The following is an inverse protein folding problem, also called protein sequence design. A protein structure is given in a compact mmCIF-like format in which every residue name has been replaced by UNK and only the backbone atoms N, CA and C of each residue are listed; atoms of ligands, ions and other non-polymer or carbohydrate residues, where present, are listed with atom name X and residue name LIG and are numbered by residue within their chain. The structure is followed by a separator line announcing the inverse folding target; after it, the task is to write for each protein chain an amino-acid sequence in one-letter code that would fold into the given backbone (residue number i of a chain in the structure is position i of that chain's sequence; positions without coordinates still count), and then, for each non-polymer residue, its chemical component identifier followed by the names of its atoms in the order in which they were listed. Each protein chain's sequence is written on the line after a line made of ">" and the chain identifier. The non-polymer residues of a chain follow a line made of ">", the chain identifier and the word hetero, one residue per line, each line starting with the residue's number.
data_IF_970720382318
#
_entry.id   IF_970720382318
#
_cell.length_a   1.000
_cell.length_b   1.000
_cell.length_c   1.000
_cell.angle_alpha   90.00
_cell.angle_beta   90.00
_cell.angle_gamma   90.00
#
_symmetry.space_group_name_H-M   'P 1'
#
loop_
_entity.id
_entity.type
_entity.pdbx_description
1 polymer ?
#
# COMPACT_ATOMS: atom_id res chain seq x y z
N UNK A 1 18.75 25.62 -6.85
CA UNK A 1 18.37 24.44 -6.00
C UNK A 1 17.46 23.78 -5.96
N UNK A 2 17.46 22.66 -6.72
CA UNK A 2 16.68 21.67 -6.86
C UNK A 2 16.26 21.43 -5.08
N UNK A 3 15.16 22.20 -4.64
CA UNK A 3 14.07 21.32 -3.84
C UNK A 3 14.29 19.83 -4.01
N UNK A 4 15.12 18.75 -3.37
CA UNK A 4 14.81 17.51 -3.35
C UNK A 4 13.39 17.53 -3.17
N UNK A 5 12.52 16.76 -4.39
CA UNK A 5 11.24 16.53 -4.18
C UNK A 5 11.33 15.15 -3.04
N UNK A 6 10.31 15.44 -1.91
CA UNK A 6 10.06 14.61 -0.63
C UNK A 6 9.49 13.38 -1.17
N UNK A 7 10.47 12.32 -1.13
CA UNK A 7 10.42 11.01 -2.04
C UNK A 7 9.27 10.31 -0.97
N UNK A 8 8.01 10.45 -1.28
CA UNK A 8 7.03 9.31 -0.93
C UNK A 8 7.57 8.30 -0.85
N UNK A 9 7.82 7.44 0.48
CA UNK A 9 8.19 5.87 0.32
C UNK A 9 7.06 5.46 1.79
N UNK A 10 6.58 4.65 1.19
CA UNK A 10 5.72 3.49 1.66
C UNK A 10 6.46 2.00 2.06
N UNK A 11 6.34 2.23 3.75
CA UNK A 11 7.11 0.89 4.08
C UNK A 11 6.36 -0.35 4.84
N UNK A 12 6.04 -1.16 4.10
CA UNK A 12 5.73 -2.64 4.47
C UNK A 12 6.28 -3.23 5.49
N UNK A 13 5.85 -2.73 6.94
CA UNK A 13 6.11 -3.96 8.46
C UNK A 13 5.26 -5.08 8.74
N UNK A 14 6.12 -6.26 8.25
CA UNK A 14 4.85 -7.69 9.06
C UNK A 14 6.17 -8.03 10.02
N UNK A 15 5.68 -7.01 11.32
CA UNK A 15 6.76 -7.44 12.64
C UNK A 15 5.73 -7.88 13.17
N UNK A 16 5.50 -8.99 14.13
CA UNK A 16 5.20 -9.72 15.01
C UNK A 16 3.92 -8.57 16.08
N UNK A 17 3.22 -7.66 15.62
CA UNK A 17 2.09 -7.05 15.99
C UNK A 17 0.90 -8.44 16.06
N UNK A 18 0.07 -7.82 17.06
CA UNK A 18 -0.95 -8.15 17.16
C UNK A 18 -2.06 -7.96 16.33
N UNK A 19 -1.78 -6.92 15.55
CA UNK A 19 -2.81 -6.02 14.77
C UNK A 19 -2.61 -6.74 13.23
N UNK A 20 -1.36 -7.48 12.94
CA UNK A 20 -1.26 -7.99 11.74
C UNK A 20 -0.30 -6.98 10.64
N UNK A 21 -0.26 -7.19 9.78
CA UNK A 21 1.05 -6.59 8.87
C UNK A 21 -0.18 -4.56 8.48
N UNK A 22 1.19 -3.36 8.27
CA UNK A 22 1.20 -2.49 8.24
C UNK A 22 1.93 -1.75 7.19
N UNK A 23 1.23 -0.64 6.74
CA UNK A 23 1.62 0.06 5.68
C UNK A 23 2.35 1.37 7.07
N UNK A 24 3.20 1.79 6.64
CA UNK A 24 3.90 2.65 7.38
C UNK A 24 4.13 4.11 6.36
N UNK A 25 3.55 5.17 6.35
CA UNK A 25 3.73 6.58 5.58
C UNK A 25 4.32 7.77 6.32
N UNK A 26 5.48 8.14 5.76
CA UNK A 26 5.89 9.07 6.84
C UNK A 26 4.84 10.44 7.32
N UNK A 27 4.03 10.54 6.50
CA UNK A 27 3.18 11.67 6.21
C UNK A 27 1.35 11.26 7.26
N UNK A 28 1.53 10.27 7.29
CA UNK A 28 0.52 9.93 7.94
C UNK A 28 0.39 8.64 9.19
N UNK A 29 -0.74 8.33 10.14
CA UNK A 29 -0.64 6.73 10.66
C UNK A 29 -0.58 5.75 10.06
N UNK A 30 0.11 4.86 10.70
CA UNK A 30 0.50 3.19 10.06
C UNK A 30 -1.31 2.83 10.25
N UNK A 31 -1.25 2.30 8.82
CA UNK A 31 -2.53 1.35 8.13
C UNK A 31 -2.59 0.40 8.39
N UNK A 32 -3.57 -0.41 9.17
CA UNK A 32 -3.24 -2.18 9.75
C UNK A 32 -4.08 -2.66 7.74
N UNK A 33 -3.70 -3.65 6.96
CA UNK A 33 -3.67 -4.11 5.94
C UNK A 33 -5.49 -4.43 6.28
N UNK A 34 -6.07 -4.85 7.13
CA UNK A 34 -7.49 -5.29 7.34
C UNK A 34 -8.32 -3.99 7.53
N UNK A 35 -7.99 -2.62 7.71
CA UNK A 35 -8.86 -1.60 7.79
C UNK A 35 -8.54 -1.38 6.00
N UNK A 36 -7.86 -1.57 5.40
CA UNK A 36 -7.88 -1.37 3.97
C UNK A 36 -9.10 -2.06 3.26
N UNK A 37 -9.87 -3.29 3.85
CA UNK A 37 -10.24 -3.94 3.48
C UNK A 37 -11.96 -3.60 4.23
N UNK A 38 -11.64 -3.39 5.11
CA UNK A 38 -13.10 -3.43 6.26
C UNK A 38 -13.81 -1.77 6.04
N UNK A 39 -12.60 -0.89 6.47
CA UNK A 39 -13.15 0.68 6.44
C UNK A 39 -12.40 1.32 5.41
N UNK A 40 -12.67 1.14 3.98
CA UNK A 40 -11.49 2.03 3.16
C UNK A 40 -12.16 3.19 2.64
N UNK A 41 -13.31 3.66 3.29
CA UNK A 41 -14.14 4.87 2.47
C UNK A 41 -13.41 5.73 3.83
N UNK A 42 -13.84 5.32 4.94
CA UNK A 42 -13.40 6.46 6.52
C UNK A 42 -11.95 6.61 6.15
N UNK A 43 -10.95 5.67 5.91
CA UNK A 43 -9.68 5.78 5.67
C UNK A 43 -8.97 6.57 4.46
N UNK A 44 -9.61 7.03 3.50
CA UNK A 44 -9.82 7.50 2.35
C UNK A 44 -9.93 8.95 2.76
N UNK A 45 -11.25 9.47 3.94
CA UNK A 45 -11.69 10.53 4.43
C UNK A 45 -10.39 10.80 5.40
N UNK A 46 -10.03 10.16 6.09
CA UNK A 46 -8.80 10.60 7.05
C UNK A 46 -7.20 10.76 6.31
N UNK A 47 -7.13 10.43 5.19
CA UNK A 47 -6.20 10.76 4.10
C UNK A 47 -6.30 12.11 3.82
N UNK A 48 -7.54 12.40 3.10
CA UNK A 48 -7.91 13.59 2.80
C UNK A 48 -8.11 14.72 3.33
N UNK A 49 -8.14 14.34 4.63
CA UNK A 49 -8.34 15.43 5.52
C UNK A 49 -6.50 15.60 6.65
N UNK A 50 -6.48 14.81 6.94
CA UNK A 50 -4.80 14.47 7.16
C UNK A 50 -3.96 15.12 6.53
N UNK A 51 -3.75 14.59 5.25
CA UNK A 51 -2.36 15.06 4.10
C UNK A 51 -2.33 16.31 3.64
N UNK A 52 -2.02 17.35 4.30
CA UNK A 52 -1.86 18.81 3.39
C UNK A 52 -1.28 19.00 2.05
N UNK A 53 -0.21 18.19 1.36
CA UNK A 53 0.28 18.31 0.00
C UNK A 53 -0.77 17.46 -0.58
N UNK A 54 -1.48 18.32 -1.62
CA UNK A 54 -2.29 17.66 -2.68
C UNK A 54 -1.81 16.02 -3.67
N UNK A 55 -0.98 16.76 -3.64
CA UNK A 55 0.36 15.26 -4.87
C UNK A 55 0.13 14.40 -3.84
N UNK A 56 0.63 14.37 -2.35
CA UNK A 56 1.23 12.90 -1.69
C UNK A 56 -0.37 12.18 -1.57
N UNK A 57 -1.18 12.89 -1.42
CA UNK A 57 -2.51 13.09 -0.88
C UNK A 57 -3.23 11.98 -2.01
N UNK A 58 -3.29 12.29 -2.96
CA UNK A 58 -3.68 11.60 -4.61
C UNK A 58 -3.05 10.48 -4.49
N UNK A 59 -1.67 10.89 -4.63
CA UNK A 59 -0.89 9.46 -4.66
C UNK A 59 -0.95 8.31 -3.32
N UNK A 60 -1.35 8.51 -2.10
CA UNK A 60 -1.53 7.75 -1.35
C UNK A 60 -3.05 6.89 -1.63
N UNK A 61 -4.30 8.11 -1.70
CA UNK A 61 -5.53 7.48 -2.19
C UNK A 61 -5.40 6.33 -3.60
N UNK A 62 -4.50 6.85 -4.35
CA UNK A 62 -4.35 6.00 -5.79
C UNK A 62 -3.75 4.24 -5.16
N UNK A 63 -2.64 4.68 -4.24
CA UNK A 63 -1.88 3.26 -3.86
C UNK A 63 -2.62 2.66 -3.06
N UNK A 64 -3.62 2.96 -2.36
CA UNK A 64 -4.53 2.56 -1.28
C UNK A 64 -5.75 2.04 -2.07
N UNK A 65 -6.24 2.55 -3.04
CA UNK A 65 -6.62 1.94 -4.27
C UNK A 65 -6.57 0.68 -4.55
N UNK A 66 -5.28 0.92 -5.06
CA UNK A 66 -4.78 -0.38 -6.11
C UNK A 66 -4.48 -1.54 -4.99
N UNK A 67 -3.85 -1.12 -3.65
CA UNK A 67 -3.79 -2.51 -2.70
C UNK A 67 -5.60 -2.62 -1.98
N UNK A 68 -6.38 -2.20 -2.07
CA UNK A 68 -7.58 -2.81 -1.91
C UNK A 68 -8.25 -3.50 -2.98
N UNK A 69 -7.85 -3.12 -3.92
CA UNK A 69 -8.55 -3.94 -5.46
C UNK A 69 -7.28 -5.51 -5.53
N UNK A 70 -5.67 -5.49 -4.96
CA UNK A 70 -4.72 -6.58 -4.60
C UNK A 70 -5.71 -7.54 -3.63
N UNK A 71 -6.19 -7.05 -2.64
CA UNK A 71 -6.40 -7.64 -1.44
C UNK A 71 -7.77 -8.63 -2.19
N UNK A 72 -9.03 -7.51 -2.69
CA UNK A 72 -10.63 -8.00 -2.98
C UNK A 72 -9.90 -9.71 -4.28
N UNK A 73 -8.92 -8.97 -4.97
CA UNK A 73 -8.59 -9.95 -6.15
C UNK A 73 -8.02 -11.14 -5.87
N UNK A 74 -7.28 -11.21 -4.55
CA UNK A 74 -6.27 -11.86 -3.79
C UNK A 74 -4.62 -11.78 -4.81
N UNK A 75 -4.65 -10.93 -5.33
CA UNK A 75 -3.58 -10.71 -6.47
C UNK A 75 -2.91 -9.94 -6.38
N UNK A 76 -1.38 -9.72 -6.60
CA UNK A 76 -0.08 -8.36 -6.82
C UNK A 76 -0.73 -7.68 -8.21
N UNK A 77 -1.56 -7.75 -8.93
CA UNK A 77 -1.14 -7.41 -10.55
C UNK A 77 -1.46 -5.62 -10.26
N UNK A 78 -2.59 -5.51 -9.81
CA UNK A 78 -3.29 -4.16 -9.31
C UNK A 78 -2.19 -3.04 -9.16
N UNK A 79 -1.63 -3.59 -7.92
CA UNK A 79 -0.36 -3.11 -7.09
C UNK A 79 0.83 -2.57 -8.50
N UNK A 80 1.12 -3.91 -9.30
CA UNK A 80 2.05 -3.61 -10.24
C UNK A 80 1.79 -2.92 -11.30
N UNK A 81 0.63 -2.85 -11.85
CA UNK A 81 0.32 -1.99 -12.71
C UNK A 81 -0.20 -0.01 -12.33
N UNK A 82 -0.52 -0.37 -10.92
CA UNK A 82 0.06 1.34 -10.19
C UNK A 82 0.94 1.70 -10.42
N UNK A 83 2.36 0.64 -9.95
CA UNK A 83 3.51 1.25 -9.65
C UNK A 83 4.25 1.22 -11.58
N UNK A 84 3.67 0.56 -12.65
CA UNK A 84 4.09 0.71 -14.10
C UNK A 84 3.62 2.18 -14.47
N UNK A 85 2.19 2.32 -14.37
CA UNK A 85 1.17 3.78 -14.69
C UNK A 85 2.70 4.99 -14.15
N UNK A 86 2.52 4.62 -12.69
CA UNK A 86 2.66 6.00 -12.42
C UNK A 86 4.40 6.07 -11.95
N UNK A 87 5.20 5.18 -12.86
CA UNK A 87 6.91 4.99 -12.56
C UNK A 87 7.37 5.25 -13.74
N UNK A 88 6.34 3.96 -14.48
CA UNK A 88 6.85 3.89 -15.95
C UNK A 88 7.85 4.06 -16.79
N UNK A 89 8.45 4.83 -16.49
CA UNK A 89 9.94 4.92 -17.21
C UNK A 89 11.09 5.12 -16.53
N UNK A 90 10.99 4.74 -15.08
CA UNK A 90 12.10 4.84 -14.03
C UNK A 90 12.48 3.19 -13.34
N UNK A 91 11.50 2.65 -13.46
CA UNK A 91 11.34 0.94 -12.57
C UNK A 91 12.15 0.58 -13.49
N UNK A 92 13.16 -0.48 -12.95
CA UNK A 92 14.29 -1.49 -13.31
C UNK A 92 13.30 -3.02 -13.12
N UNK A 93 11.97 -3.62 -13.93
CA UNK A 93 11.32 -4.52 -13.56
C UNK A 93 11.82 -5.33 -12.90
N UNK A 94 13.21 -5.88 -13.20
CA UNK A 94 14.44 -7.17 -12.21
C UNK A 94 14.58 -6.73 -11.28
N UNK A 95 14.52 -5.38 -10.67
CA UNK A 95 15.05 -4.86 -9.25
C UNK A 95 13.72 -4.75 -8.30
N UNK A 96 12.25 -4.42 -9.16
CA UNK A 96 11.40 -4.60 -8.43
C UNK A 96 10.37 -5.97 -7.95
N UNK A 97 11.01 -6.76 -9.20
CA UNK A 97 10.64 -8.12 -9.30
C UNK A 97 10.34 -8.80 -7.00
N UNK A 98 11.33 -8.54 -6.76
CA UNK A 98 11.15 -9.39 -5.09
C UNK A 98 10.21 -8.46 -4.16
N UNK A 99 10.45 -7.49 -4.52
CA UNK A 99 8.96 -6.55 -4.02
C UNK A 99 7.52 -6.97 -4.27
N UNK A 100 7.36 -7.13 -5.54
CA UNK A 100 6.07 -8.12 -5.63
C UNK A 100 5.80 -9.08 -5.30
N UNK A 101 6.93 -9.76 -5.66
CA UNK A 101 6.70 -11.84 -5.19
C UNK A 101 6.53 -11.34 -3.62
N UNK A 102 7.42 -10.56 -2.59
CA UNK A 102 6.91 -10.53 -0.57
C UNK A 102 5.43 -9.65 -0.60
N UNK A 103 5.19 -8.98 -1.84
CA UNK A 103 3.40 -8.61 -1.76
C UNK A 103 2.43 -9.13 -1.97
N UNK A 104 3.39 -10.04 -3.14
CA UNK A 104 1.85 -11.54 -3.25
C UNK A 104 1.94 -12.42 -1.98
N UNK A 105 2.91 -12.73 -1.75
CA UNK A 105 2.89 -13.46 0.10
C UNK A 105 2.47 -13.36 0.71
N UNK A 106 2.56 -11.61 0.72
CA UNK A 106 1.58 -11.12 1.88
C UNK A 106 0.20 -11.21 1.97
N UNK A 107 0.08 -10.49 0.45
CA UNK A 107 -2.05 -10.52 -0.26
C UNK A 107 -2.01 -12.16 0.16
N UNK A 108 -1.46 -13.17 -0.23
CA UNK A 108 -2.12 -14.45 0.50
C UNK A 108 -2.02 -15.04 2.11
N UNK A 109 -1.27 -14.04 2.48
CA UNK A 109 -0.98 -14.35 4.12
C UNK A 109 -2.51 -14.09 4.52
N UNK A 110 -2.88 -12.32 4.36
CA UNK A 110 -3.48 -11.68 5.06
C UNK A 110 -4.61 -11.94 4.52
N UNK A 111 -5.11 -12.92 3.23
CA UNK A 111 -6.21 -13.24 2.56
C UNK A 111 -6.60 -14.37 2.63
N UNK A 112 -5.82 -15.45 3.52
CA UNK A 112 -6.11 -16.67 3.92
C UNK A 112 -7.14 -16.81 4.36
N UNK A 113 -8.29 -17.83 4.37
CA UNK A 113 -9.69 -18.15 5.14
C UNK A 113 -9.48 -18.91 6.53
N UNK A 114 -8.44 -19.42 7.16
CA UNK A 114 -7.83 -20.05 7.77
C UNK A 114 -7.25 -18.89 9.17
N UNK A 115 -7.11 -17.15 8.41
CA UNK A 115 -6.82 -16.36 9.17
C UNK A 115 -8.37 -16.05 10.03
N UNK A 116 -9.44 -16.62 9.65
CA UNK A 116 -10.51 -15.93 10.59
C UNK A 116 -10.94 -17.20 11.53
N UNK A 117 -10.39 -17.99 11.86
CA UNK A 117 -10.77 -19.37 12.73
C UNK A 117 -9.90 -19.56 13.73
N UNK A 118 -8.87 -18.42 14.05
CA UNK A 118 -7.58 -18.54 14.90
C UNK A 118 -8.24 -17.02 15.72
#
# INVERSE_FOLDING_TARGET
>A
MVKDQERFTIVISNGNLSTGPQLVLPSFRPISLYEIEDDFDQLTQEVEVGVSDEMIRNEMIEFLSAFKEALRLKNVLPLVDYFVMNHGGRVNMEQIKPAFDALSELIDTVTDSNRRMN
#
